data_IF_209052623489
#
_entry.id   IF_209052623489
#
_cell.length_a   1.000
_cell.length_b   1.000
_cell.length_c   1.000
_cell.angle_alpha   90.00
_cell.angle_beta   90.00
_cell.angle_gamma   90.00
#
_symmetry.space_group_name_H-M   'P 1'
#
loop_
_entity.id
_entity.type
_entity.pdbx_description
1 polymer ?
#
# COMPACT_ATOMS: atom_id res chain seq x y z
N UNK A 1 -6.04 -2.78 -26.89
CA UNK A 1 -5.53 -2.76 -26.04
C UNK A 1 -4.69 -1.40 -26.18
N UNK A 2 -5.80 -0.62 -25.04
CA UNK A 2 -4.98 1.18 -24.83
C UNK A 2 -3.44 1.24 -25.37
N UNK A 3 -2.89 1.74 -26.34
CA UNK A 3 -1.64 2.12 -26.03
C UNK A 3 -1.22 2.88 -25.59
N UNK A 4 -0.05 3.29 -24.15
CA UNK A 4 -0.30 3.34 -23.43
C UNK A 4 0.31 4.98 -24.14
N UNK A 5 -0.34 6.13 -24.45
CA UNK A 5 0.74 7.38 -24.43
C UNK A 5 1.46 7.99 -23.75
N UNK A 6 2.67 8.39 -24.26
CA UNK A 6 3.97 9.14 -23.60
C UNK A 6 3.12 10.33 -22.62
N UNK A 7 1.93 10.76 -22.55
CA UNK A 7 1.32 11.57 -22.00
C UNK A 7 0.73 10.92 -20.54
N UNK A 8 0.57 9.53 -20.96
CA UNK A 8 0.23 8.57 -19.76
C UNK A 8 1.24 8.35 -18.62
N UNK A 9 1.95 7.81 -19.38
CA UNK A 9 3.11 7.61 -18.63
C UNK A 9 3.96 8.99 -17.79
N UNK A 10 3.69 10.18 -18.23
CA UNK A 10 4.52 11.33 -17.85
C UNK A 10 3.59 11.63 -16.14
N UNK A 11 2.48 11.35 -16.96
CA UNK A 11 0.96 11.68 -15.96
C UNK A 11 1.25 10.38 -14.79
N UNK A 12 1.52 9.49 -15.05
CA UNK A 12 1.75 8.19 -13.83
C UNK A 12 3.21 8.45 -13.41
N UNK A 13 3.87 9.11 -13.80
CA UNK A 13 5.67 9.29 -13.01
C UNK A 13 5.00 10.48 -12.12
N UNK A 14 4.38 11.54 -12.42
CA UNK A 14 2.97 12.16 -11.43
C UNK A 14 3.19 11.84 -10.38
N UNK A 15 2.56 10.78 -9.98
CA UNK A 15 1.49 9.84 -9.35
C UNK A 15 2.42 9.21 -8.04
N UNK A 16 3.71 8.42 -9.03
CA UNK A 16 4.19 7.86 -8.58
C UNK A 16 5.63 8.85 -7.47
N UNK A 17 6.02 9.83 -8.30
CA UNK A 17 6.59 11.12 -7.19
C UNK A 17 5.79 11.51 -5.94
N UNK A 18 4.63 11.89 -6.20
CA UNK A 18 3.43 11.92 -5.49
C UNK A 18 3.41 11.39 -3.93
N UNK A 19 3.48 10.20 -4.14
CA UNK A 19 3.63 8.79 -3.29
C UNK A 19 4.62 8.20 -2.51
N UNK A 20 6.31 8.25 -3.43
CA UNK A 20 7.21 8.38 -3.13
C UNK A 20 7.45 9.33 -1.87
N UNK A 21 6.99 10.44 -2.47
CA UNK A 21 7.69 12.00 -1.61
C UNK A 21 6.86 11.76 0.03
N UNK A 22 5.63 11.13 -0.13
CA UNK A 22 4.31 11.28 0.67
C UNK A 22 4.79 10.18 1.94
N UNK A 23 5.59 8.74 1.01
CA UNK A 23 6.08 7.57 2.18
C UNK A 23 7.25 8.17 2.87
N UNK A 24 8.20 9.00 2.15
CA UNK A 24 9.20 9.49 2.58
C UNK A 24 8.80 10.09 4.09
N UNK A 25 7.91 10.87 3.79
CA UNK A 25 8.00 12.31 4.50
C UNK A 25 7.02 11.26 6.02
N UNK A 26 6.24 10.30 5.16
CA UNK A 26 5.41 9.53 6.50
C UNK A 26 6.34 8.60 7.30
N UNK A 27 7.36 8.21 6.52
CA UNK A 27 8.53 7.38 7.04
C UNK A 27 9.70 8.19 8.55
N UNK A 28 9.79 9.31 8.06
CA UNK A 28 10.75 10.36 8.94
C UNK A 28 9.71 10.49 10.05
N UNK A 29 8.49 11.04 9.98
CA UNK A 29 7.38 11.10 11.19
C UNK A 29 7.14 10.05 12.11
N UNK A 30 6.93 8.80 11.41
CA UNK A 30 6.82 7.39 12.01
C UNK A 30 7.87 7.14 12.74
N UNK A 31 9.44 7.39 12.37
CA UNK A 31 10.25 7.26 13.32
C UNK A 31 10.42 8.03 14.17
N UNK A 32 10.16 9.49 13.75
CA UNK A 32 10.61 10.65 14.88
C UNK A 32 9.75 10.65 16.08
N UNK A 33 8.34 10.00 16.16
CA UNK A 33 7.22 9.62 16.86
C UNK A 33 7.65 9.00 17.65
N UNK A 34 8.33 8.05 16.94
CA UNK A 34 8.75 7.05 18.02
C UNK A 34 10.12 6.97 18.87
N UNK A 35 10.82 8.44 18.69
CA UNK A 35 12.23 8.62 18.73
C UNK A 35 13.00 7.32 18.82
N UNK A 36 13.15 6.76 17.14
CA UNK A 36 14.09 6.29 16.72
C UNK A 36 14.81 6.70 15.52
N UNK A 37 16.37 6.29 15.66
CA UNK A 37 17.39 7.23 14.27
C UNK A 37 16.81 6.62 13.41
N UNK A 38 16.84 7.62 12.45
CA UNK A 38 16.62 7.86 10.74
C UNK A 38 17.97 6.72 10.27
N UNK A 39 17.53 5.43 9.23
CA UNK A 39 18.25 4.65 8.87
C UNK A 39 18.11 5.08 7.41
N UNK A 40 18.88 5.53 6.84
CA UNK A 40 18.68 6.39 5.05
C UNK A 40 18.27 4.81 4.13
N UNK A 41 19.02 3.59 4.00
CA UNK A 41 18.67 3.10 3.69
C UNK A 41 17.40 2.17 3.77
N UNK A 42 17.04 2.42 5.21
CA UNK A 42 15.25 2.32 5.18
C UNK A 42 14.53 3.20 4.52
N UNK A 43 14.95 4.32 5.11
CA UNK A 43 13.98 5.43 4.42
C UNK A 43 13.96 5.69 2.86
N UNK A 44 15.47 5.09 1.99
CA UNK A 44 15.53 5.17 0.63
C UNK A 44 14.44 3.85 0.02
N UNK A 45 14.12 3.04 0.66
CA UNK A 45 13.43 1.64 0.97
C UNK A 45 11.98 1.79 0.54
N UNK A 46 11.70 2.96 1.66
CA UNK A 46 10.24 3.39 1.57
C UNK A 46 10.29 4.24 0.72
N UNK A 47 10.80 5.23 0.34
CA UNK A 47 10.61 6.00 -0.52
C UNK A 47 10.17 5.22 -1.90
N UNK A 48 11.14 4.35 -2.49
CA UNK A 48 10.74 3.05 -3.52
C UNK A 48 9.33 2.52 -3.58
N UNK A 49 9.14 1.92 -2.29
CA UNK A 49 8.26 1.18 -2.47
C UNK A 49 6.97 1.77 -2.03
N UNK A 50 7.10 2.90 -1.87
CA UNK A 50 6.14 3.87 -1.27
C UNK A 50 5.15 4.53 -2.74
N UNK A 51 6.35 4.47 -3.60
CA UNK A 51 6.54 5.26 -5.50
C UNK A 51 5.46 3.79 -6.27
N UNK A 52 6.18 2.77 -5.67
CA UNK A 52 5.49 1.27 -6.38
C UNK A 52 3.63 1.38 -6.46
N UNK A 53 3.68 1.52 -4.78
CA UNK A 53 2.30 1.46 -4.00
C UNK A 53 1.41 2.59 -5.12
N UNK A 54 2.31 3.79 -4.93
CA UNK A 54 1.44 5.04 -5.90
C UNK A 54 0.76 4.41 -6.95
N UNK A 55 2.13 3.96 -7.65
CA UNK A 55 1.57 3.13 -8.67
C UNK A 55 0.39 2.45 -9.06
N UNK A 56 0.22 1.40 -8.37
CA UNK A 56 -0.17 0.24 -7.92
C UNK A 56 -2.05 1.07 -7.93
N UNK A 57 -1.96 1.84 -6.97
CA UNK A 57 -3.02 2.68 -6.35
C UNK A 57 -4.06 3.50 -7.43
N UNK A 58 -2.76 4.11 -8.51
CA UNK A 58 -3.47 4.96 -9.41
C UNK A 58 -3.70 4.13 -10.36
N UNK A 59 -3.13 2.79 -11.25
CA UNK A 59 -4.08 2.38 -11.58
C UNK A 59 -5.03 1.23 -11.30
N UNK A 60 -5.38 1.19 -9.84
CA UNK A 60 -7.03 0.84 -9.88
C UNK A 60 -7.66 1.76 -9.40
N UNK A 61 -7.48 3.43 -9.34
CA UNK A 61 -7.82 3.99 -9.55
C UNK A 61 -8.80 4.78 -10.74
N UNK A 62 -7.57 4.12 -11.98
CA UNK A 62 -8.24 4.37 -13.07
C UNK A 62 -9.58 3.11 -13.86
N UNK A 63 -8.72 2.20 -13.12
CA UNK A 63 -10.08 1.28 -13.49
C UNK A 63 -10.90 1.49 -12.72
N UNK A 64 -10.92 2.06 -11.96
CA UNK A 64 -12.69 2.52 -11.01
C UNK A 64 -12.83 3.59 -11.76
N UNK A 65 -12.83 4.36 -12.75
CA UNK A 65 -12.67 5.73 -13.43
C UNK A 65 -12.96 6.63 -12.04
N UNK A 66 -12.09 6.63 -11.49
CA UNK A 66 -12.09 7.89 -10.11
C UNK A 66 -11.75 8.80 -10.83
N UNK A 67 -11.93 10.15 -10.51
CA UNK A 67 -11.64 11.23 -10.71
C UNK A 67 -10.30 11.70 -11.03
N UNK A 68 -9.39 12.11 -11.84
CA UNK A 68 -7.76 12.08 -11.53
C UNK A 68 -7.33 13.60 -10.49
N UNK A 69 -8.12 14.11 -10.10
CA UNK A 69 -7.78 14.73 -8.59
C UNK A 69 -8.22 14.11 -7.30
N UNK A 70 -9.04 13.49 -7.23
CA UNK A 70 -9.13 12.31 -6.08
C UNK A 70 -8.29 11.04 -6.35
N UNK A 71 -7.84 11.19 -7.29
CA UNK A 71 -6.75 10.09 -7.60
C UNK A 71 -5.67 10.19 -6.90
N UNK A 72 -5.01 11.46 -6.74
CA UNK A 72 -3.54 12.19 -6.45
C UNK A 72 -4.19 11.84 -5.06
N UNK A 73 -5.24 12.65 -4.46
CA UNK A 73 -5.30 12.71 -3.27
C UNK A 73 -5.22 11.22 -2.79
N UNK A 74 -6.03 10.27 -3.02
CA UNK A 74 -5.84 8.58 -2.80
C UNK A 74 -4.73 7.94 -2.85
N UNK A 75 -3.56 8.54 -3.97
CA UNK A 75 -2.49 8.09 -4.21
C UNK A 75 -1.46 8.53 -2.84
N UNK A 76 -1.64 10.16 -2.64
CA UNK A 76 -0.76 10.46 -1.60
C UNK A 76 -1.22 10.04 -0.02
N UNK A 77 -2.34 9.48 0.15
CA UNK A 77 -2.71 8.73 1.52
C UNK A 77 -1.87 7.39 1.27
N UNK A 78 -1.81 6.80 0.45
CA UNK A 78 -1.23 5.50 0.33
C UNK A 78 0.00 5.43 0.39
N UNK A 79 0.71 6.41 -0.27
CA UNK A 79 1.94 6.62 -0.14
C UNK A 79 2.61 7.16 1.64
N UNK A 80 1.67 8.38 2.18
CA UNK A 80 1.63 8.88 3.57
C UNK A 80 1.58 7.25 4.53
N UNK A 81 0.88 6.40 4.10
CA UNK A 81 0.81 5.07 5.13
C UNK A 81 1.63 4.53 5.12
N UNK A 82 2.66 4.49 4.20
CA UNK A 82 3.71 3.60 3.58
C UNK A 82 3.59 2.14 3.05
N UNK A 83 4.35 1.93 2.34
CA UNK A 83 4.14 1.00 1.65
C UNK A 83 3.50 -0.68 1.83
N UNK A 84 4.05 -0.92 3.23
CA UNK A 84 3.53 -2.23 3.95
C UNK A 84 2.33 -2.02 4.57
N UNK A 85 1.60 -1.25 4.58
CA UNK A 85 0.35 -1.02 5.14
C UNK A 85 -0.30 -1.50 3.96
N UNK A 86 -0.54 -0.36 2.87
CA UNK A 86 -0.76 -0.05 2.08
C UNK A 86 -0.67 -1.54 1.10
N UNK A 87 0.14 -2.06 0.69
CA UNK A 87 0.35 -3.64 0.05
C UNK A 87 -0.92 -4.35 0.44
N UNK A 88 -0.77 -4.51 2.23
CA UNK A 88 -2.03 -5.53 2.54
C UNK A 88 -2.97 -5.25 2.64
N UNK A 89 -3.82 -3.82 2.18
CA UNK A 89 -4.96 -3.14 1.64
C UNK A 89 -5.48 -3.85 0.20
N UNK A 90 -4.18 -3.36 -0.92
CA UNK A 90 -4.66 -3.72 -2.28
C UNK A 90 -4.83 -5.14 -2.49
N UNK A 91 -4.14 -6.06 -1.59
CA UNK A 91 -3.99 -7.60 -1.61
C UNK A 91 -5.51 -8.25 -1.23
N UNK A 92 -6.34 -7.49 -0.43
CA UNK A 92 -7.77 -7.81 0.19
C UNK A 92 -8.31 -7.20 -0.96
N UNK A 93 -8.27 -6.43 -1.75
CA UNK A 93 -9.30 -5.99 -3.02
C UNK A 93 -8.82 -7.01 -4.51
N UNK A 94 -7.44 -7.12 -4.18
CA UNK A 94 -6.87 -8.18 -5.09
C UNK A 94 -7.84 -10.01 -5.23
N UNK A 95 -7.32 -10.36 -3.72
CA UNK A 95 -8.16 -11.61 -3.45
C UNK A 95 -9.69 -12.14 -3.90
N UNK A 96 -10.10 -10.54 -3.59
CA UNK A 96 -11.99 -10.52 -3.33
C UNK A 96 -12.08 -10.76 -4.78
N UNK A 97 -11.58 -9.80 -5.75
CA UNK A 97 -11.56 -9.53 -7.44
C UNK A 97 -11.09 -11.08 -7.89
N UNK A 98 -10.10 -11.71 -7.50
CA UNK A 98 -10.08 -13.23 -7.93
C UNK A 98 -10.61 -14.17 -7.39
N UNK A 99 -11.63 -13.61 -6.53
CA UNK A 99 -12.82 -15.07 -5.79
C UNK A 99 -11.90 -15.84 -4.66
N UNK A 100 -10.64 -15.57 -4.44
CA UNK A 100 -9.41 -15.98 -3.05
C UNK A 100 -10.34 -16.33 -1.81
N UNK A 101 -10.72 -16.82 -1.68
CA UNK A 101 -11.02 -16.82 -0.20
C UNK A 101 -9.97 -16.58 0.98
N UNK A 102 -9.74 -15.42 1.54
CA UNK A 102 -8.84 -14.84 2.58
C UNK A 102 -8.44 -15.84 3.80
N UNK A 103 -9.01 -16.76 3.67
CA UNK A 103 -9.40 -17.75 4.95
C UNK A 103 -8.52 -19.05 5.27
N UNK A 104 -7.27 -18.73 5.04
CA UNK A 104 -6.45 -19.54 5.00
C UNK A 104 -5.54 -19.61 6.60
N UNK A 105 -5.48 -18.64 7.04
CA UNK A 105 -4.56 -17.94 7.87
C UNK A 105 -5.41 -17.56 9.04
N UNK A 106 -6.79 -17.04 9.04
CA UNK A 106 -7.73 -16.27 10.68
C UNK A 106 -8.10 -17.70 11.01
N UNK A 107 -8.67 -18.90 10.01
CA UNK A 107 -9.31 -19.92 10.61
C UNK A 107 -8.44 -20.17 11.27
N UNK A 108 -7.56 -20.89 10.25
CA UNK A 108 -6.00 -21.30 11.60
C UNK A 108 -5.66 -21.15 12.29
N UNK A 109 -6.01 -19.32 12.77
CA UNK A 109 -5.48 -18.92 14.33
C UNK A 109 -6.14 -18.91 15.21
N UNK A 110 -7.12 -18.86 14.88
CA UNK A 110 -8.94 -18.53 15.85
C UNK A 110 -8.61 -20.45 16.18
N UNK A 111 -8.76 -21.25 15.05
CA UNK A 111 -8.49 -22.58 15.89
C UNK A 111 -7.50 -22.70 16.89
N UNK A 112 -6.18 -22.56 16.11
CA UNK A 112 -5.18 -22.87 16.99
C UNK A 112 -5.21 -22.25 18.51
N UNK A 113 -6.10 -20.90 18.66
CA UNK A 113 -6.60 -20.44 19.94
C UNK A 113 -7.38 -20.56 20.63
N UNK A 114 -8.38 -21.32 19.80
CA UNK A 114 -9.18 -22.59 20.63
C UNK A 114 -8.90 -23.73 21.38
N UNK A 115 -7.96 -24.17 20.78
CA UNK A 115 -7.19 -25.25 21.52
C UNK A 115 -6.57 -25.42 22.00
N UNK A 116 -5.72 -23.77 22.56
CA UNK A 116 -5.31 -23.80 23.68
C UNK A 116 -5.92 -23.43 24.58
N UNK A 117 -6.78 -22.76 24.54
CA UNK A 117 -7.76 -22.65 25.57
C UNK A 117 -8.49 -23.98 25.98
N UNK A 118 -8.57 -24.77 25.09
CA UNK A 118 -9.47 -25.78 25.73
C UNK A 118 -8.09 -27.09 26.38
N UNK A 119 -6.81 -27.32 26.13
CA UNK A 119 -5.28 -27.44 26.82
C UNK A 119 -5.41 -26.94 28.27
N UNK A 120 -5.98 -26.22 28.73
CA UNK A 120 -5.58 -25.14 29.97
C UNK A 120 -6.86 -25.57 30.52
N UNK A 121 -8.36 -26.21 30.31
CA UNK A 121 -9.65 -26.67 31.38
C UNK A 121 -9.09 -28.07 31.48
#
# INVERSE_FOLDING_TARGET
MEHFSLSDWLTSLGYVLLSAVAGGLGYVMRENDKGNKLNGWRALTEVAASGLVGFLVMLLCRAMEVDPLYSGFIVGIFGWLGANVSIRLLERIVYERLGIKLRANTDKRVEAAKAQEEEQL
#
